data_IF_486562960931
#
_entry.id   IF_486562960931
#
_cell.length_a   1.000
_cell.length_b   1.000
_cell.length_c   1.000
_cell.angle_alpha   90.00
_cell.angle_beta   90.00
_cell.angle_gamma   90.00
#
_symmetry.space_group_name_H-M   'P 1'
#
loop_
_entity.id
_entity.type
_entity.pdbx_description
1 polymer ?
#
# COMPACT_ATOMS: atom_id res chain seq x y z
N UNK A 1 -1.86 -18.62 -20.50
CA UNK A 1 -0.95 -17.85 -19.92
C UNK A 1 -1.80 -16.25 -19.96
N UNK A 2 -2.51 -15.95 -20.88
CA UNK A 2 -3.04 -14.53 -21.26
C UNK A 2 -4.18 -13.80 -20.33
N UNK A 3 -5.12 -15.18 -20.03
CA UNK A 3 -6.33 -14.86 -19.17
C UNK A 3 -5.90 -14.47 -17.86
N UNK A 4 -5.04 -15.14 -17.28
CA UNK A 4 -4.21 -14.95 -15.76
C UNK A 4 -4.52 -13.28 -15.79
N UNK A 5 -3.34 -13.09 -16.48
CA UNK A 5 -2.96 -11.53 -16.67
C UNK A 5 -3.62 -10.06 -16.57
N UNK A 6 -5.20 -10.68 -17.33
CA UNK A 6 -5.99 -9.59 -17.47
C UNK A 6 -7.04 -9.21 -16.38
N UNK A 7 -7.26 -11.10 -15.55
CA UNK A 7 -8.36 -11.17 -14.65
C UNK A 7 -7.46 -10.14 -13.56
N UNK A 8 -6.19 -10.38 -12.89
CA UNK A 8 -5.14 -9.47 -12.43
C UNK A 8 -5.06 -8.65 -12.62
N UNK A 9 -4.83 -7.59 -13.75
CA UNK A 9 -5.25 -6.36 -14.06
C UNK A 9 -6.52 -5.45 -13.47
N UNK A 10 -7.83 -6.53 -13.87
CA UNK A 10 -9.00 -5.80 -13.77
C UNK A 10 -9.11 -5.58 -12.20
N UNK A 11 -8.60 -6.47 -11.54
CA UNK A 11 -9.07 -6.77 -9.97
C UNK A 11 -8.08 -5.70 -9.14
N UNK A 12 -6.73 -5.37 -9.67
CA UNK A 12 -6.07 -4.38 -9.40
C UNK A 12 -6.65 -2.90 -9.89
N UNK A 13 -7.18 -2.93 -10.50
CA UNK A 13 -7.85 -1.70 -11.16
C UNK A 13 -9.48 -1.74 -10.35
N UNK A 14 -10.15 -2.63 -9.79
CA UNK A 14 -10.77 -2.83 -9.23
C UNK A 14 -10.63 -2.29 -7.37
N UNK A 15 -9.71 -2.73 -6.96
CA UNK A 15 -8.96 -2.74 -6.08
C UNK A 15 -8.68 -1.11 -5.65
N UNK A 16 -7.85 -0.31 -6.48
CA UNK A 16 -8.03 1.06 -6.42
C UNK A 16 -9.18 1.72 -6.42
N UNK A 17 -10.66 1.65 -7.57
CA UNK A 17 -11.37 2.40 -7.51
C UNK A 17 -12.35 1.69 -6.16
N UNK A 18 -12.19 1.23 -5.56
CA UNK A 18 -12.88 0.84 -4.76
C UNK A 18 -12.06 1.36 -3.16
N UNK A 19 -10.67 2.09 -3.26
CA UNK A 19 -10.24 2.42 -2.24
C UNK A 19 -10.13 3.97 -2.62
N UNK A 20 -10.50 4.53 -3.90
CA UNK A 20 -10.94 5.98 -4.08
C UNK A 20 -12.44 5.93 -4.06
N UNK A 21 -12.96 5.90 -3.82
CA UNK A 21 -14.76 5.64 -3.25
C UNK A 21 -15.11 6.51 -2.56
N UNK A 22 -13.92 6.53 -1.77
CA UNK A 22 -14.48 6.86 0.09
C UNK A 22 -14.05 8.67 -0.27
N UNK A 23 -12.89 9.04 -0.66
CA UNK A 23 -12.46 10.35 -0.63
C UNK A 23 -12.90 11.26 -1.58
N UNK A 24 -13.01 10.53 -2.69
CA UNK A 24 -13.76 11.45 -3.76
C UNK A 24 -15.19 11.49 -3.64
N UNK A 25 -16.06 10.34 -3.19
CA UNK A 25 -17.52 10.62 -2.29
C UNK A 25 -17.80 11.94 -1.05
N UNK A 26 -16.28 11.79 -0.69
CA UNK A 26 -16.42 13.07 0.16
C UNK A 26 -16.34 14.05 -0.04
N UNK A 27 -15.48 14.07 -1.35
CA UNK A 27 -15.54 15.71 -2.40
C UNK A 27 -16.62 15.66 -2.92
N UNK A 28 -17.64 15.13 -3.47
CA UNK A 28 -19.04 15.46 -4.27
C UNK A 28 -19.91 15.86 -3.15
N UNK A 29 -19.70 15.05 -1.81
CA UNK A 29 -20.39 15.78 -0.80
C UNK A 29 -20.28 16.80 -0.04
N UNK A 30 -18.93 17.36 0.18
CA UNK A 30 -18.91 18.69 0.85
C UNK A 30 -18.99 19.73 -0.10
N UNK A 31 -18.99 19.50 -1.72
CA UNK A 31 -19.51 20.18 -2.94
C UNK A 31 -21.13 20.61 -2.48
N UNK A 32 -21.85 19.58 -2.41
CA UNK A 32 -23.18 19.37 -2.14
C UNK A 32 -23.31 20.34 -0.97
N UNK A 33 -23.04 20.03 0.04
CA UNK A 33 -22.88 20.65 1.27
C UNK A 33 -22.84 22.36 1.12
N UNK A 34 -21.67 22.35 1.05
CA UNK A 34 -21.15 24.54 0.56
C UNK A 34 -21.93 24.43 -0.11
N UNK A 35 -22.81 24.21 -1.22
CA UNK A 35 -23.44 25.02 -2.33
C UNK A 35 -24.73 25.40 -1.50
N UNK A 36 -24.99 24.71 -0.04
CA UNK A 36 -26.50 25.39 0.42
C UNK A 36 -26.26 25.73 1.55
N UNK A 37 -25.23 25.96 2.43
CA UNK A 37 -24.35 26.45 3.32
C UNK A 37 -24.38 27.93 3.16
N UNK A 38 -25.14 28.96 4.29
CA UNK A 38 -24.60 30.09 3.97
C UNK A 38 -23.88 30.16 5.31
N UNK A 39 -24.12 29.89 6.59
CA UNK A 39 -22.88 30.10 7.82
C UNK A 39 -22.19 30.12 6.89
N UNK A 40 -21.06 31.45 7.59
CA UNK A 40 -19.55 31.55 7.02
C UNK A 40 -18.32 30.64 8.02
N UNK A 41 -18.77 29.79 9.24
CA UNK A 41 -17.72 28.84 10.01
C UNK A 41 -18.74 27.75 9.46
N UNK A 42 -19.45 27.39 9.03
CA UNK A 42 -19.67 25.99 8.55
C UNK A 42 -19.05 25.94 6.80
N UNK A 43 -18.91 26.57 6.21
CA UNK A 43 -18.61 27.18 5.07
C UNK A 43 -17.22 26.46 4.80
N UNK A 44 -16.45 27.20 5.41
CA UNK A 44 -15.13 27.34 6.23
C UNK A 44 -14.40 25.94 6.75
N UNK A 45 -15.48 25.20 7.34
CA UNK A 45 -15.77 23.75 8.00
C UNK A 45 -15.48 22.84 6.66
N UNK A 46 -16.34 22.97 5.36
CA UNK A 46 -16.66 22.37 4.19
C UNK A 46 -15.19 22.61 3.65
N UNK A 47 -15.04 23.78 3.68
CA UNK A 47 -13.37 23.86 2.64
C UNK A 47 -12.87 22.86 3.32
N UNK A 48 -12.59 23.51 4.27
CA UNK A 48 -11.23 22.54 5.06
C UNK A 48 -11.45 20.36 5.05
N UNK A 49 -12.52 20.63 5.07
CA UNK A 49 -12.86 19.09 4.57
C UNK A 49 -12.96 18.56 2.59
N UNK A 50 -13.06 19.59 2.07
CA UNK A 50 -13.08 19.50 0.86
C UNK A 50 -11.44 19.46 0.75
N UNK A 51 -10.68 20.20 1.11
CA UNK A 51 -8.89 20.05 1.24
C UNK A 51 -8.59 19.08 1.13
N UNK A 52 -8.68 18.78 2.31
CA UNK A 52 -8.47 17.26 3.07
C UNK A 52 -8.85 16.07 1.99
N UNK A 53 -10.13 15.59 1.76
CA UNK A 53 -10.26 14.79 0.56
C UNK A 53 -9.60 15.07 -0.69
N UNK A 54 -9.44 16.00 -1.26
CA UNK A 54 -8.26 16.13 -2.28
C UNK A 54 -6.99 15.72 -2.16
N UNK A 55 -6.76 16.12 -0.70
CA UNK A 55 -5.28 15.71 -0.99
C UNK A 55 -5.17 14.17 -0.40
N UNK A 56 -5.85 13.80 0.63
CA UNK A 56 -6.17 12.17 0.60
C UNK A 56 -6.39 11.50 -0.72
N UNK A 57 -7.15 11.79 -1.32
CA UNK A 57 -7.27 11.32 -3.35
C UNK A 57 -5.73 11.31 -3.81
N UNK A 58 -5.39 12.74 -3.93
CA UNK A 58 -4.07 12.61 -4.67
C UNK A 58 -2.66 12.12 -4.05
N UNK A 59 -2.69 12.23 -2.79
CA UNK A 59 -1.97 10.76 -2.02
C UNK A 59 -1.96 9.39 -2.14
N UNK A 60 -3.30 9.25 -2.32
CA UNK A 60 -3.65 7.53 -2.58
C UNK A 60 -3.30 7.20 -4.40
N UNK A 61 -4.10 8.07 -5.20
CA UNK A 61 -3.44 7.90 -6.08
C UNK A 61 -1.78 7.61 -7.14
N UNK A 62 -1.40 8.61 -6.15
CA UNK A 62 0.42 8.63 -6.16
C UNK A 62 0.74 7.64 -5.71
N UNK A 63 0.56 6.89 -4.84
CA UNK A 63 0.89 5.75 -3.61
C UNK A 63 0.60 4.65 -4.67
N UNK A 64 -0.94 4.45 -5.14
CA UNK A 64 -1.27 3.25 -6.50
C UNK A 64 -0.55 3.02 -7.69
N UNK A 65 -0.05 4.70 -8.06
CA UNK A 65 0.41 4.50 -9.38
C UNK A 65 2.11 4.21 -8.77
N UNK A 66 2.68 4.00 -8.34
CA UNK A 66 3.86 3.58 -7.83
C UNK A 66 3.67 1.96 -7.60
N UNK A 67 2.94 1.44 -6.29
CA UNK A 67 2.98 0.33 -5.97
C UNK A 67 2.16 -0.97 -7.03
N UNK A 68 1.24 -0.19 -7.87
CA UNK A 68 0.49 -1.18 -8.80
C UNK A 68 1.06 -0.45 -10.11
N UNK A 69 1.21 0.14 -10.40
CA UNK A 69 1.59 0.73 -12.02
C UNK A 69 2.92 0.16 -12.56
N UNK A 70 3.56 1.12 -13.84
CA UNK A 70 4.33 0.60 -14.39
C UNK A 70 5.73 1.64 -13.87
N UNK A 71 5.76 2.19 -13.29
CA UNK A 71 7.01 3.43 -12.11
C UNK A 71 7.15 4.08 -13.66
N UNK A 72 6.21 4.54 -14.06
CA UNK A 72 6.99 5.62 -15.28
C UNK A 72 7.03 6.82 -14.55
N UNK A 73 8.25 7.30 -14.94
CA UNK A 73 9.26 8.47 -14.70
C UNK A 73 10.32 8.29 -13.95
N UNK A 74 10.58 6.95 -13.54
CA UNK A 74 11.75 6.40 -12.85
C UNK A 74 12.96 5.54 -13.72
N UNK A 75 14.37 5.99 -13.82
CA UNK A 75 15.09 4.58 -14.29
C UNK A 75 14.56 3.49 -13.00
N UNK A 76 15.59 2.18 -13.73
CA UNK A 76 15.35 1.03 -13.00
C UNK A 76 15.50 1.01 -11.43
N UNK A 77 16.27 2.01 -11.27
CA UNK A 77 16.28 2.26 -9.51
C UNK A 77 15.30 3.30 -9.14
N UNK A 78 14.70 3.44 -8.21
CA UNK A 78 14.00 4.54 -7.74
C UNK A 78 15.01 5.10 -6.09
N UNK A 79 14.69 6.03 -6.30
CA UNK A 79 15.47 6.66 -4.44
C UNK A 79 14.40 6.39 -3.37
N UNK A 80 14.80 5.86 -2.38
CA UNK A 80 13.85 5.45 -1.40
C UNK A 80 13.31 6.17 -0.75
N UNK A 81 13.74 7.96 -0.67
CA UNK A 81 12.56 8.99 0.02
C UNK A 81 11.65 8.98 -0.97
N UNK A 82 11.28 8.26 -2.03
CA UNK A 82 9.87 8.12 -2.75
C UNK A 82 9.00 7.39 -2.37
N UNK A 83 8.78 5.84 -1.88
CA UNK A 83 8.46 4.96 -1.49
C UNK A 83 8.15 5.83 0.10
N UNK A 84 9.16 6.41 0.67
CA UNK A 84 8.83 6.98 1.57
C UNK A 84 8.25 8.01 1.88
N UNK A 85 7.88 8.74 1.66
CA UNK A 85 6.96 10.07 1.40
C UNK A 85 5.90 9.59 1.16
N UNK A 86 5.74 8.16 -0.04
CA UNK A 86 4.23 7.77 -0.12
C UNK A 86 3.69 7.34 1.50
N UNK A 87 4.59 6.31 2.05
CA UNK A 87 3.77 5.93 2.99
C UNK A 87 3.59 6.76 4.04
N UNK A 88 4.24 7.79 4.59
CA UNK A 88 4.37 9.24 5.46
C UNK A 88 3.02 9.84 5.22
N UNK A 89 2.43 9.89 3.55
CA UNK A 89 1.34 10.94 3.53
C UNK A 89 0.23 9.85 3.94
N UNK A 90 0.52 7.98 3.50
CA UNK A 90 -1.19 7.67 3.63
C UNK A 90 -1.10 7.44 5.04
N UNK A 91 -0.10 7.49 5.75
CA UNK A 91 0.26 7.00 7.38
C UNK A 91 -0.25 8.45 7.89
N UNK A 92 -0.39 9.01 7.24
CA UNK A 92 -0.96 10.67 8.25
C UNK A 92 -2.08 11.11 8.08
N UNK A 93 -3.02 10.29 7.53
CA UNK A 93 -4.17 10.09 7.36
C UNK A 93 -4.91 9.10 8.40
N UNK A 94 -4.25 8.56 8.84
CA UNK A 94 -4.61 7.67 10.38
C UNK A 94 -3.45 7.95 11.53
N UNK A 95 -3.88 8.99 12.19
CA UNK A 95 -3.80 10.01 13.50
C UNK A 95 -3.29 9.13 14.57
N UNK A 96 -3.52 7.01 14.44
CA UNK A 96 -3.07 6.45 15.09
C UNK A 96 -2.39 5.66 14.56
N UNK A 97 -1.41 5.75 13.36
CA UNK A 97 -0.32 4.74 12.98
C UNK A 97 1.33 5.56 13.07
N UNK A 98 1.96 5.39 13.85
CA UNK A 98 3.30 6.14 13.96
C UNK A 98 4.11 5.07 12.97
N UNK A 99 5.05 5.32 11.71
CA UNK A 99 6.06 4.61 10.94
C UNK A 99 7.65 4.91 11.25
N UNK A 100 8.18 4.29 11.48
CA UNK A 100 9.39 4.27 11.57
C UNK A 100 10.19 3.47 10.75
N UNK A 101 11.51 4.00 10.35
CA UNK A 101 12.05 3.55 9.07
C UNK A 101 13.86 3.11 8.98
N UNK A 102 14.08 2.26 8.69
CA UNK A 102 15.40 1.67 8.66
C UNK A 102 15.96 1.57 7.57
N UNK A 103 16.34 2.63 6.81
CA UNK A 103 16.86 2.37 5.70
C UNK A 103 18.77 2.02 5.35
N UNK A 104 18.58 0.87 5.21
CA UNK A 104 20.15 0.65 4.39
C UNK A 104 20.60 0.72 3.10
N UNK A 105 19.73 1.82 1.75
CA UNK A 105 20.01 1.62 0.47
C UNK A 105 19.48 3.14 0.02
N UNK A 106 20.27 3.68 -0.82
CA UNK A 106 19.71 5.04 -1.05
C UNK A 106 18.47 5.40 -2.63
N UNK A 107 18.56 4.04 -3.01
CA UNK A 107 17.73 3.35 -3.63
C UNK A 107 17.43 1.87 -3.49
N UNK A 108 16.17 1.81 -4.63
CA UNK A 108 15.65 0.22 -4.47
C UNK A 108 15.59 0.02 -6.09
N UNK A 109 15.36 -1.21 -6.72
CA UNK A 109 14.82 -1.77 -8.14
C UNK A 109 13.30 -1.60 -7.53
N UNK A 110 12.69 -1.01 -8.59
CA UNK A 110 11.55 -1.05 -9.20
C UNK A 110 10.44 -2.19 -8.66
N UNK A 111 11.09 -3.59 -8.91
CA UNK A 111 10.06 -4.08 -8.12
C UNK A 111 10.21 -4.97 -6.77
N UNK A 112 11.49 -3.74 -5.77
CA UNK A 112 11.31 -4.18 -4.65
C UNK A 112 10.61 -2.80 -4.09
N UNK A 113 10.47 -1.83 -4.81
CA UNK A 113 9.83 -0.78 -4.19
C UNK A 113 8.36 -1.08 -4.41
N UNK A 114 7.42 -2.02 -5.35
CA UNK A 114 6.46 -2.29 -5.56
C UNK A 114 6.23 -3.53 -3.91
N UNK A 115 6.88 -3.88 -3.73
CA UNK A 115 6.73 -5.14 -2.09
C UNK A 115 6.79 -4.09 -1.27
N UNK A 116 7.98 -3.28 -1.36
CA UNK A 116 7.85 -2.67 0.30
C UNK A 116 6.36 -1.69 0.37
N UNK A 117 5.75 -1.02 -0.77
CA UNK A 117 4.74 -0.60 -0.58
C UNK A 117 3.60 -1.09 -0.37
N UNK A 118 3.58 -2.08 -0.94
CA UNK A 118 2.38 -3.25 -0.57
C UNK A 118 2.22 -3.56 0.70
N UNK A 119 3.80 -3.85 1.28
CA UNK A 119 3.78 -4.33 2.47
C UNK A 119 3.70 -3.61 3.50
N UNK A 120 4.04 -2.23 3.03
CA UNK A 120 3.41 -1.31 4.07
C UNK A 120 1.91 -0.72 3.91
N UNK A 121 1.20 -1.04 3.37
CA UNK A 121 -0.11 -0.98 2.99
C UNK A 121 -0.95 -2.02 3.89
N UNK A 122 -0.38 -3.54 3.34
CA UNK A 122 -0.78 -4.77 4.54
C UNK A 122 -0.72 -4.33 5.45
N UNK A 123 0.70 -4.05 6.18
CA UNK A 123 0.81 -3.36 7.50
C UNK A 123 0.17 -2.48 7.84
N UNK A 124 -0.49 -1.40 7.11
CA UNK A 124 -1.40 -0.57 7.67
C UNK A 124 -2.75 -0.68 7.86
N UNK A 125 -3.38 -1.79 7.09
CA UNK A 125 -4.50 -2.20 7.16
C UNK A 125 -4.32 -3.27 8.36
N UNK A 126 -3.72 -4.19 8.51
CA UNK A 126 -3.77 -4.79 9.49
C UNK A 126 -3.37 -4.07 11.03
N UNK A 127 -2.88 -3.02 11.35
CA UNK A 127 -3.55 -2.28 12.66
C UNK A 127 -4.45 -1.21 13.06
N UNK A 128 -6.11 -2.02 12.47
CA UNK A 128 -7.26 -1.23 12.88
C UNK A 128 -7.50 -1.01 14.47
N UNK A 129 -6.48 -1.24 15.29
CA UNK A 129 -6.77 -0.02 16.47
C UNK A 129 -5.18 0.72 16.34
N UNK A 130 -4.49 1.03 15.65
CA UNK A 130 -3.44 2.00 15.21
C UNK A 130 -2.24 0.96 15.91
N UNK A 131 -1.18 1.52 16.30
CA UNK A 131 0.37 0.89 16.37
C UNK A 131 1.40 1.61 15.71
N UNK A 132 2.63 0.55 15.84
CA UNK A 132 3.68 0.64 15.04
C UNK A 132 3.49 0.29 13.76
N UNK A 133 4.20 0.68 12.74
CA UNK A 133 4.52 0.03 11.03
C UNK A 133 5.99 0.23 11.16
N UNK A 134 7.00 -0.69 11.14
CA UNK A 134 8.82 -0.57 11.30
C UNK A 134 8.68 -1.24 9.95
N UNK A 135 9.49 -0.04 9.12
CA UNK A 135 9.61 -0.97 8.08
C UNK A 135 11.04 -0.39 7.40
N UNK A 136 11.94 -1.67 7.08
CA UNK A 136 13.11 -1.82 6.94
C UNK A 136 13.45 -2.18 5.40
N UNK A 137 14.53 -1.55 4.63
CA UNK A 137 14.72 -2.08 3.44
C UNK A 137 16.82 -2.08 3.29
N UNK A 138 17.23 -2.86 2.84
CA UNK A 138 18.82 -2.93 2.22
C UNK A 138 18.69 -3.62 1.20
N UNK A 139 19.58 -3.14 0.87
CA UNK A 139 20.50 -3.70 -0.41
C UNK A 139 21.98 -4.28 -0.26
N UNK A 140 21.61 -5.77 -0.44
CA UNK A 140 23.17 -6.58 0.18
C UNK A 140 23.78 -7.64 -0.58
N UNK A 141 24.62 -7.63 -1.44
CA UNK A 141 25.08 -8.97 -1.91
C UNK A 141 24.40 -8.66 -3.43
N UNK A 142 23.90 -7.97 -3.83
CA UNK A 142 23.42 -7.69 -5.82
C UNK A 142 21.51 -8.16 -4.88
N UNK A 143 21.27 -8.34 -3.55
CA UNK A 143 19.77 -8.43 -3.51
C UNK A 143 18.78 -7.59 -2.27
N UNK A 144 17.93 -7.36 -3.05
CA UNK A 144 16.81 -5.89 -1.83
C UNK A 144 16.14 -7.02 -0.92
N UNK A 145 16.71 -6.77 0.33
CA UNK A 145 15.92 -7.08 1.70
C UNK A 145 15.12 -5.98 1.96
N UNK A 146 13.60 -6.58 2.41
CA UNK A 146 12.47 -5.46 3.05
C UNK A 146 11.84 -6.06 4.27
N UNK A 147 11.53 -5.71 5.26
CA UNK A 147 11.30 -6.30 6.05
C UNK A 147 9.74 -5.28 6.68
N UNK A 148 8.76 -5.78 6.91
CA UNK A 148 7.51 -4.68 7.40
C UNK A 148 7.15 -5.03 8.59
N UNK A 149 7.17 -4.43 9.94
CA UNK A 149 6.59 -5.25 10.94
C UNK A 149 5.29 -4.13 11.41
N UNK A 150 4.42 -4.61 11.29
CA UNK A 150 3.14 -4.17 12.14
C UNK A 150 2.98 -4.42 13.56
N UNK A 151 3.00 -3.82 14.59
CA UNK A 151 2.37 -3.85 15.81
C UNK A 151 1.76 -3.19 16.28
N UNK A 152 1.06 -3.79 17.00
CA UNK A 152 -0.49 -3.37 17.76
C UNK A 152 -1.22 -3.90 18.63
N UNK A 153 -2.06 -3.36 19.53
CA UNK A 153 -3.07 -3.90 20.32
C UNK A 153 -3.68 -5.08 19.51
N UNK A 154 -3.73 -5.17 18.70
CA UNK A 154 -4.89 -5.78 17.74
C UNK A 154 -4.31 -6.47 16.19
N UNK A 155 -4.01 -7.17 15.78
CA UNK A 155 -3.58 -7.10 14.67
C UNK A 155 -4.58 -8.30 13.83
N UNK A 156 -5.20 -7.43 12.70
CA UNK A 156 -6.41 -8.51 11.59
C UNK A 156 -5.60 -8.39 10.29
N UNK A 157 -5.48 -9.71 10.26
CA UNK A 157 -4.60 -9.93 9.26
C UNK A 157 -5.33 -11.27 8.25
N UNK A 158 -5.77 -11.16 7.22
CA UNK A 158 -6.64 -12.22 6.29
C UNK A 158 -5.84 -13.00 5.77
N UNK A 159 -6.24 -14.64 6.00
CA UNK A 159 -5.22 -15.80 5.28
C UNK A 159 -5.62 -15.99 4.03
N UNK A 160 -6.34 -15.00 3.39
CA UNK A 160 -6.14 -15.25 1.66
C UNK A 160 -5.03 -14.01 1.26
N UNK A 161 -5.07 -13.40 2.14
CA UNK A 161 -3.73 -12.45 1.85
C UNK A 161 -2.60 -13.39 2.03
N UNK A 162 -2.07 -13.81 2.79
CA UNK A 162 -1.76 -14.96 3.04
C UNK A 162 -1.04 -15.83 2.32
N UNK A 163 -2.15 -16.71 2.00
CA UNK A 163 -1.90 -17.96 1.11
C UNK A 163 -1.70 -17.12 -0.40
N UNK A 164 -2.13 -16.12 -0.57
CA UNK A 164 -2.06 -15.56 -1.95
C UNK A 164 -0.52 -14.93 -1.78
N UNK A 165 0.22 -14.75 -0.64
CA UNK A 165 1.50 -13.84 -0.30
C UNK A 165 2.33 -15.40 -0.30
N UNK A 166 2.18 -16.73 -0.27
CA UNK A 166 2.68 -17.84 -0.51
C UNK A 166 2.65 -18.83 -1.82
N UNK A 167 1.88 -17.66 -2.39
CA UNK A 167 1.81 -18.05 -4.00
C UNK A 167 0.47 -19.56 -4.03
N UNK A 168 0.10 -19.82 -3.10
CA UNK A 168 -0.74 -20.82 -3.09
C UNK A 168 -2.20 -20.80 -3.21
N UNK A 169 -2.28 -19.32 -4.12
CA UNK A 169 -3.76 -19.11 -4.18
C UNK A 169 -4.10 -19.24 -5.67
N UNK A 170 -5.02 -20.06 -6.58
CA UNK A 170 -5.16 -20.35 -7.95
C UNK A 170 -5.48 -19.03 -8.65
N UNK A 171 -5.90 -18.76 -9.45
CA UNK A 171 -6.37 -17.81 -10.61
C UNK A 171 -8.02 -17.69 -10.04
N UNK A 172 -8.68 -19.01 -9.68
CA UNK A 172 -9.98 -19.17 -9.48
C UNK A 172 -10.48 -18.38 -8.11
N UNK A 173 -9.05 -18.51 -7.07
CA UNK A 173 -9.63 -17.92 -5.79
C UNK A 173 -9.28 -16.13 -5.58
N UNK A 174 -9.09 -15.60 -6.82
CA UNK A 174 -8.31 -14.41 -7.19
C UNK A 174 -9.64 -13.41 -6.88
N UNK A 175 -9.10 -12.67 -6.07
CA UNK A 175 -10.27 -11.23 -5.79
C UNK A 175 -9.50 -9.95 -5.56
N UNK A 176 -10.42 -9.04 -5.64
CA UNK A 176 -9.60 -7.54 -5.41
C UNK A 176 -8.85 -7.40 -3.81
N UNK A 177 -9.19 -7.97 -2.81
CA UNK A 177 -8.71 -8.08 -2.21
C UNK A 177 -7.26 -8.66 -1.81
N UNK A 178 -7.18 -9.72 -2.20
CA UNK A 178 -5.84 -10.19 -2.24
C UNK A 178 -4.85 -10.37 -3.62
N UNK A 179 -5.53 -9.88 -4.65
CA UNK A 179 -4.79 -9.77 -5.47
C UNK A 179 -3.12 -9.18 -5.72
N UNK A 180 -3.16 -7.81 -4.91
CA UNK A 180 -2.16 -7.04 -4.69
C UNK A 180 -1.03 -8.08 -4.39
N UNK A 181 -1.12 -9.03 -2.86
CA UNK A 181 -0.68 -10.45 -2.68
C UNK A 181 0.14 -11.29 -3.67
N UNK A 182 -0.96 -11.75 -4.52
CA UNK A 182 -0.54 -12.43 -5.25
C UNK A 182 0.11 -11.85 -6.57
N UNK A 183 0.17 -10.14 -6.96
CA UNK A 183 0.92 -9.56 -7.48
C UNK A 183 2.39 -9.67 -7.17
N UNK A 184 2.59 -9.15 -6.16
CA UNK A 184 3.83 -9.76 -4.93
C UNK A 184 4.64 -10.85 -5.02
N UNK A 185 3.49 -11.91 -5.20
CA UNK A 185 3.87 -13.65 -5.19
C UNK A 185 5.08 -13.43 -6.52
N UNK A 186 4.54 -13.07 -7.44
CA UNK A 186 4.39 -12.84 -8.58
C UNK A 186 5.73 -12.42 -9.01
N UNK A 187 5.76 -10.96 -8.69
CA UNK A 187 7.29 -9.72 -8.77
C UNK A 187 8.16 -10.77 -8.21
N UNK A 188 8.23 -11.61 -6.94
CA UNK A 188 9.20 -12.18 -6.09
C UNK A 188 9.88 -13.65 -7.21
N UNK A 189 8.80 -14.54 -7.67
CA UNK A 189 9.23 -15.48 -8.54
C UNK A 189 9.61 -15.00 -9.57
N UNK A 190 9.18 -14.18 -10.36
CA UNK A 190 9.95 -13.64 -11.49
C UNK A 190 11.86 -13.22 -10.88
N UNK A 191 11.97 -12.19 -9.67
CA UNK A 191 13.31 -11.94 -9.71
C UNK A 191 13.84 -13.41 -9.14
N UNK A 192 13.40 -14.28 -9.30
CA UNK A 192 14.22 -15.64 -8.32
C UNK A 192 14.18 -15.38 -6.77
N UNK A 193 13.45 -14.85 -5.96
CA UNK A 193 13.18 -14.20 -4.61
C UNK A 193 12.09 -15.01 -3.90
N UNK A 194 11.80 -14.67 -3.36
CA UNK A 194 10.82 -15.10 -2.30
C UNK A 194 10.04 -13.84 -1.23
N UNK A 195 9.15 -14.69 -0.80
CA UNK A 195 7.82 -13.83 0.14
C UNK A 195 7.85 -14.86 1.22
N UNK A 196 7.90 -13.77 2.78
CA UNK A 196 7.70 -14.67 4.16
C UNK A 196 6.98 -14.11 4.94
N UNK A 197 6.10 -14.60 5.72
CA UNK A 197 5.31 -13.90 6.95
C UNK A 197 5.49 -14.30 8.08
N UNK A 198 5.64 -13.82 9.21
CA UNK A 198 4.69 -14.26 10.35
C UNK A 198 3.77 -13.35 11.17
N UNK A 199 2.77 -14.09 12.10
CA UNK A 199 1.90 -13.81 12.50
C UNK A 199 1.34 -14.31 13.57
N UNK A 200 1.29 -12.82 14.94
CA UNK A 200 1.15 -13.20 15.98
C UNK A 200 0.27 -12.52 16.68
N UNK A 201 -0.43 -12.45 17.90
CA UNK A 201 -1.76 -11.90 18.29
C UNK A 201 -2.09 -9.95 18.11
N UNK A 202 -0.19 -9.91 18.63
CA UNK A 202 0.08 -8.61 18.79
C UNK A 202 0.94 -7.64 17.36
N UNK A 203 1.66 -8.66 16.27
CA UNK A 203 2.37 -8.35 15.74
C UNK A 203 2.23 -9.30 14.34
N UNK A 204 2.46 -8.86 13.04
CA UNK A 204 2.01 -9.13 11.57
C UNK A 204 3.66 -8.58 11.09
N UNK A 205 4.43 -9.39 10.59
CA UNK A 205 6.06 -9.48 9.86
C UNK A 205 5.93 -9.67 8.61
N UNK A 206 6.43 -8.70 7.87
CA UNK A 206 5.97 -9.57 6.35
C UNK A 206 7.58 -9.43 6.01
N UNK A 207 8.21 -9.78 5.14
CA UNK A 207 9.60 -10.06 4.81
C UNK A 207 9.71 -10.62 2.95
N UNK A 208 11.06 -9.99 2.51
CA UNK A 208 11.06 -10.25 0.85
C UNK A 208 12.57 -10.15 0.84
N UNK A 209 13.13 -11.23 0.22
CA UNK A 209 14.19 -11.02 0.01
C UNK A 209 14.19 -11.15 -1.77
N UNK A 210 14.70 -10.41 -2.87
CA UNK A 210 14.56 -10.27 -4.41
C UNK A 210 15.97 -10.04 -4.90
N UNK A 211 16.54 -11.15 -5.42
CA UNK A 211 17.76 -10.76 -6.29
C UNK A 211 17.67 -9.51 -7.32
N UNK A 212 18.96 -9.16 -7.58
CA UNK A 212 18.79 -7.85 -8.06
C UNK A 212 19.53 -8.21 -9.26
#
# INVERSE_FOLDING_TARGET
MTDHALDLASLLASRLCHDMLSPVGALTNGLELLAEEKDPEMRKRCFELLEQSAKISADKLKFFRLAFGAAGGFGELVPVQEPRALVDALAANNARVTVNWALGADSLPKPAVKVLLNFALIGMEALVRGGTLDIGAESRGGASEIVVRAAGPRIAFDREIGAALEGQVGAEGLTSRNAPAFMLAQIAAQQGGGLQFALSDDALVLGAVLPG
#
